data_IF_837034090680
#
_entry.id   IF_837034090680
#
_cell.length_a   1.000
_cell.length_b   1.000
_cell.length_c   1.000
_cell.angle_alpha   90.00
_cell.angle_beta   90.00
_cell.angle_gamma   90.00
#
_symmetry.space_group_name_H-M   'P 1'
#
loop_
_entity.id
_entity.type
_entity.pdbx_description
1 polymer ?
#
# COMPACT_ATOMS: atom_id res chain seq x y z
N UNK A 1 10.58 1.82 -20.91
CA UNK A 1 11.51 0.65 -21.23
C UNK A 1 12.16 0.51 -19.66
N UNK A 2 11.36 -0.38 -18.90
CA UNK A 2 11.48 -0.18 -17.77
C UNK A 2 11.04 -1.85 -17.20
N UNK A 3 11.51 -2.76 -17.26
CA UNK A 3 11.54 -4.09 -16.96
C UNK A 3 12.71 -4.97 -16.54
N UNK A 4 14.39 -4.35 -16.79
CA UNK A 4 15.69 -5.35 -16.60
C UNK A 4 16.06 -4.82 -15.39
N UNK A 5 15.57 -4.21 -14.50
CA UNK A 5 16.32 -3.72 -12.88
C UNK A 5 15.92 -4.79 -12.02
N UNK A 6 14.74 -5.09 -11.73
CA UNK A 6 14.02 -5.93 -10.86
C UNK A 6 14.18 -7.76 -11.51
N UNK A 7 14.87 -7.81 -12.36
CA UNK A 7 14.98 -9.28 -12.55
C UNK A 7 16.53 -9.57 -12.41
N UNK A 8 16.60 -11.00 -11.98
CA UNK A 8 17.96 -11.47 -12.31
C UNK A 8 18.28 -11.97 -13.91
N UNK A 9 19.75 -12.12 -13.76
CA UNK A 9 19.44 -12.30 -15.37
C UNK A 9 18.78 -13.77 -16.54
N UNK A 10 18.10 -14.35 -15.25
CA UNK A 10 17.38 -15.53 -15.81
C UNK A 10 15.84 -14.97 -15.87
N UNK A 11 15.51 -13.97 -15.56
CA UNK A 11 14.31 -13.39 -15.37
C UNK A 11 13.34 -13.46 -14.11
N UNK A 12 13.63 -13.55 -13.17
CA UNK A 12 13.11 -13.87 -12.17
C UNK A 12 13.47 -12.98 -10.62
N UNK A 13 12.29 -12.22 -9.81
CA UNK A 13 12.71 -10.93 -9.41
C UNK A 13 13.65 -11.49 -8.09
N UNK A 14 14.15 -10.03 -8.28
CA UNK A 14 15.72 -9.98 -7.25
C UNK A 14 14.86 -10.44 -6.16
N UNK A 15 16.23 -11.17 -4.98
CA UNK A 15 15.53 -11.75 -4.18
C UNK A 15 15.11 -11.02 -2.56
N UNK A 16 15.74 -9.68 -2.16
CA UNK A 16 15.24 -8.53 -1.33
C UNK A 16 13.89 -8.46 -1.73
N UNK A 17 13.32 -8.06 -3.36
CA UNK A 17 11.74 -8.07 -3.33
C UNK A 17 11.34 -9.05 -2.92
N UNK A 18 11.86 -10.51 -3.62
CA UNK A 18 10.74 -11.64 -2.92
C UNK A 18 11.14 -11.75 -1.72
N UNK A 19 11.89 -11.08 -0.65
CA UNK A 19 11.95 -11.00 0.77
C UNK A 19 10.98 -9.83 1.58
N UNK A 20 11.16 -8.84 0.85
CA UNK A 20 9.79 -7.85 1.11
C UNK A 20 7.96 -8.61 0.87
N UNK A 21 8.33 -8.88 -0.26
CA UNK A 21 6.88 -9.87 -0.63
C UNK A 21 6.41 -11.01 0.36
N UNK A 22 7.96 -11.80 0.48
CA UNK A 22 7.80 -12.92 1.54
C UNK A 22 7.28 -12.64 2.79
N UNK A 23 8.28 -11.46 3.26
CA UNK A 23 7.95 -10.84 4.44
C UNK A 23 6.40 -10.44 5.44
N UNK A 24 5.56 -9.77 3.76
CA UNK A 24 4.36 -9.65 4.11
C UNK A 24 3.76 -10.89 4.04
N UNK A 25 3.97 -11.60 3.04
CA UNK A 25 3.34 -13.04 3.51
C UNK A 25 3.70 -13.84 4.69
N UNK A 26 4.62 -13.72 4.93
CA UNK A 26 5.27 -14.67 6.02
C UNK A 26 4.68 -14.05 7.67
N UNK A 27 4.45 -12.32 7.64
CA UNK A 27 3.98 -11.86 8.54
C UNK A 27 2.18 -12.36 9.45
N UNK A 28 1.61 -13.05 7.28
CA UNK A 28 0.35 -13.03 7.64
C UNK A 28 0.34 -14.89 7.73
N UNK A 29 0.77 -15.60 8.22
CA UNK A 29 1.22 -16.96 8.36
C UNK A 29 0.53 -18.02 7.44
N UNK A 30 1.45 -18.53 6.58
CA UNK A 30 1.12 -19.21 5.33
C UNK A 30 -0.08 -20.38 6.04
N UNK A 31 0.21 -20.69 7.03
CA UNK A 31 -0.68 -21.78 7.38
C UNK A 31 -2.09 -21.35 7.96
N UNK A 32 -2.45 -19.96 8.45
CA UNK A 32 -3.95 -20.08 8.30
C UNK A 32 -4.75 -19.65 7.16
N UNK A 33 -4.34 -19.80 6.35
CA UNK A 33 -5.09 -18.93 4.95
C UNK A 33 -5.71 -20.50 4.43
N UNK A 34 -5.23 -21.22 4.54
CA UNK A 34 -5.41 -22.86 4.08
C UNK A 34 -6.40 -23.70 4.96
N UNK A 35 -6.52 -23.53 6.20
CA UNK A 35 -7.42 -24.19 6.78
C UNK A 35 -9.01 -23.95 6.55
N UNK A 36 -9.39 -22.73 5.85
CA UNK A 36 -10.28 -22.39 5.44
C UNK A 36 -10.72 -23.50 4.04
N UNK A 37 -9.81 -23.54 3.51
CA UNK A 37 -9.80 -24.24 1.90
C UNK A 37 -9.80 -25.72 1.79
N UNK A 38 -9.04 -25.92 3.28
CA UNK A 38 -8.41 -27.38 3.38
C UNK A 38 -9.52 -28.53 3.85
N UNK A 39 -10.65 -27.49 4.69
CA UNK A 39 -12.34 -27.91 4.64
C UNK A 39 -13.36 -28.52 4.08
N UNK A 40 -13.13 -27.95 3.10
CA UNK A 40 -14.19 -27.81 1.66
C UNK A 40 -14.36 -29.72 1.46
N UNK A 41 -15.69 -29.48 1.40
CA UNK A 41 -15.86 -31.29 1.13
C UNK A 41 -16.12 -31.24 -0.68
N UNK A 42 -16.41 -30.30 -1.30
CA UNK A 42 -16.06 -30.46 -2.63
C UNK A 42 -14.94 -29.97 -3.07
N UNK A 43 -13.77 -30.83 -4.09
CA UNK A 43 -12.65 -31.10 -4.73
C UNK A 43 -12.85 -29.99 -5.54
N UNK A 44 -13.49 -29.68 -6.38
CA UNK A 44 -13.59 -28.57 -7.46
C UNK A 44 -13.90 -27.08 -6.96
N UNK A 45 -14.32 -27.33 -6.02
CA UNK A 45 -14.59 -25.49 -4.77
C UNK A 45 -13.34 -25.48 -4.73
N UNK A 46 -12.40 -26.57 -4.08
CA UNK A 46 -11.36 -26.15 -3.41
C UNK A 46 -10.31 -25.49 -4.27
N UNK A 47 -9.71 -25.36 -5.38
CA UNK A 47 -8.81 -25.26 -5.89
C UNK A 47 -9.07 -24.49 -7.14
N UNK A 48 -10.45 -23.82 -7.15
CA UNK A 48 -11.08 -22.77 -7.83
C UNK A 48 -10.11 -21.17 -7.53
N UNK A 49 -9.48 -20.79 -8.11
CA UNK A 49 -8.87 -19.46 -8.11
C UNK A 49 -9.73 -18.19 -7.44
N UNK A 50 -11.25 -18.20 -7.51
CA UNK A 50 -12.03 -17.53 -6.82
C UNK A 50 -12.03 -18.08 -5.64
N UNK A 51 -12.30 -19.66 -5.13
CA UNK A 51 -12.36 -19.72 -3.73
C UNK A 51 -11.01 -19.50 -2.73
N UNK A 52 -9.99 -19.20 -3.55
CA UNK A 52 -8.63 -18.81 -3.10
C UNK A 52 -8.83 -17.27 -2.69
N UNK A 53 -9.26 -16.34 -3.56
CA UNK A 53 -9.32 -15.05 -3.37
C UNK A 53 -10.32 -15.06 -2.79
N UNK A 54 -11.71 -15.46 -2.27
CA UNK A 54 -12.86 -15.04 -0.96
C UNK A 54 -11.76 -16.22 -0.05
N UNK A 55 -11.68 -17.03 0.10
CA UNK A 55 -10.57 -17.16 1.48
C UNK A 55 -9.95 -16.40 2.24
N UNK A 56 -9.02 -15.67 0.95
CA UNK A 56 -8.09 -14.56 1.35
C UNK A 56 -8.16 -13.59 2.20
N UNK A 57 -9.34 -12.65 1.25
CA UNK A 57 -10.27 -11.79 1.54
C UNK A 57 -10.90 -11.51 2.94
N UNK A 58 -11.76 -13.26 3.47
CA UNK A 58 -12.17 -13.37 4.69
C UNK A 58 -11.15 -13.40 5.42
N UNK A 59 -9.95 -14.23 4.91
CA UNK A 59 -9.08 -14.27 6.17
C UNK A 59 -8.28 -12.56 6.77
N UNK A 60 -8.35 -11.96 5.58
CA UNK A 60 -7.76 -10.68 6.00
C UNK A 60 -8.50 -10.10 6.68
N UNK A 61 -9.56 -10.14 6.52
CA UNK A 61 -11.13 -9.46 7.33
C UNK A 61 -10.90 -9.86 8.77
N UNK A 62 -10.65 -11.46 9.26
CA UNK A 62 -10.89 -12.01 10.63
C UNK A 62 -9.60 -11.47 11.14
N UNK A 63 -8.08 -11.64 9.97
CA UNK A 63 -7.29 -11.12 10.95
C UNK A 63 -7.02 -9.32 11.71
N UNK A 64 -7.97 -8.32 10.63
CA UNK A 64 -8.20 -7.01 10.88
C UNK A 64 -8.89 -7.20 12.19
N UNK A 65 -9.70 -7.33 12.11
CA UNK A 65 -10.92 -7.72 13.26
C UNK A 65 -10.46 -8.07 14.74
N UNK A 66 -9.82 -9.56 14.93
CA UNK A 66 -9.32 -10.05 15.77
C UNK A 66 -8.04 -9.00 16.19
N UNK A 67 -6.82 -8.78 15.20
CA UNK A 67 -6.00 -7.66 15.70
C UNK A 67 -6.15 -6.27 16.28
N UNK A 68 -7.85 -5.89 16.15
CA UNK A 68 -8.51 -4.49 16.96
C UNK A 68 -7.61 -3.46 16.15
N UNK A 69 -7.49 -3.61 14.47
CA UNK A 69 -6.93 -2.43 13.96
C UNK A 69 -5.33 -2.64 13.75
N UNK A 70 -4.56 -3.28 14.54
CA UNK A 70 -3.53 -3.06 15.05
C UNK A 70 -2.41 -3.88 13.70
N UNK A 71 -2.76 -4.74 12.94
CA UNK A 71 -2.23 -5.45 12.14
C UNK A 71 -3.02 -5.01 10.64
N UNK A 72 -2.50 -3.99 9.86
CA UNK A 72 -2.90 -3.55 8.78
C UNK A 72 -2.70 -4.30 7.86
N UNK A 73 -3.96 -5.32 7.33
CA UNK A 73 -3.73 -6.50 6.14
C UNK A 73 -3.88 -5.20 4.81
N UNK A 74 -3.43 -6.00 3.74
CA UNK A 74 -2.94 -5.38 2.47
C UNK A 74 -4.48 -5.33 1.99
N UNK A 75 -5.65 -6.32 1.92
CA UNK A 75 -7.29 -5.58 1.80
C UNK A 75 -7.74 -4.41 2.05
N UNK A 76 -7.13 -4.20 2.94
CA UNK A 76 -7.80 -3.02 4.21
C UNK A 76 -6.61 -1.66 3.63
N UNK A 77 -5.52 -2.00 3.39
CA UNK A 77 -4.67 -0.78 3.09
C UNK A 77 -4.97 -0.59 1.56
N UNK A 78 -5.13 -2.06 0.80
CA UNK A 78 -5.22 -1.44 -0.85
C UNK A 78 -6.32 -0.87 -1.06
N UNK A 79 -7.52 -1.17 -0.50
CA UNK A 79 -9.13 -0.97 -0.43
C UNK A 79 -9.14 0.31 0.06
N UNK A 80 -8.62 1.29 0.77
CA UNK A 80 -8.54 2.11 1.34
C UNK A 80 -8.00 3.42 0.45
N UNK A 81 -6.94 2.77 0.03
CA UNK A 81 -5.74 3.74 -1.02
C UNK A 81 -6.58 3.92 -2.32
N UNK A 82 -7.13 3.10 -2.56
CA UNK A 82 -7.74 3.14 -3.69
C UNK A 82 -9.15 4.12 -3.67
N UNK A 83 -10.03 3.52 -2.76
CA UNK A 83 -10.94 4.81 -2.24
C UNK A 83 -10.65 5.97 -2.17
N UNK A 84 -9.32 6.42 -1.43
CA UNK A 84 -8.87 7.69 -1.18
C UNK A 84 -8.57 8.21 -2.61
N UNK A 85 -7.92 7.66 -3.51
CA UNK A 85 -7.31 8.14 -4.89
C UNK A 85 -8.37 8.22 -5.62
N UNK A 86 -9.74 7.41 -5.62
CA UNK A 86 -10.26 7.99 -6.86
C UNK A 86 -11.32 8.96 -6.42
N UNK A 87 -11.88 9.44 -4.58
CA UNK A 87 -12.62 9.90 -3.98
C UNK A 87 -12.13 11.61 -3.43
N UNK A 88 -10.80 11.23 -3.35
CA UNK A 88 -10.51 12.55 -2.39
C UNK A 88 -11.39 12.40 -1.39
N UNK A 89 -11.44 11.72 -0.77
CA UNK A 89 -13.26 12.01 0.21
C UNK A 89 -11.96 11.66 1.41
N UNK A 90 -11.95 12.30 2.58
CA UNK A 90 -11.52 12.24 3.72
C UNK A 90 -12.80 11.38 4.76
N UNK A 91 -14.22 11.97 4.04
CA UNK A 91 -15.60 11.08 4.70
C UNK A 91 -16.01 10.06 4.53
N UNK A 92 -15.51 9.33 3.14
CA UNK A 92 -15.76 8.51 2.23
C UNK A 92 -14.80 7.25 3.61
N UNK A 93 -14.01 7.54 3.33
CA UNK A 93 -12.58 7.10 3.94
C UNK A 93 -12.90 6.70 5.82
N UNK A 94 -13.51 7.71 6.56
CA UNK A 94 -13.95 7.59 7.56
C UNK A 94 -15.39 6.54 7.74
N UNK A 95 -16.05 7.00 6.97
CA UNK A 95 -17.38 6.02 6.65
C UNK A 95 -16.45 4.12 6.73
N UNK A 96 -16.08 4.23 5.48
CA UNK A 96 -15.60 2.86 5.64
C UNK A 96 -14.86 2.08 6.28
N UNK A 97 -13.91 2.87 6.79
CA UNK A 97 -13.09 2.64 8.63
C UNK A 97 -14.22 2.40 9.72
N UNK A 98 -14.81 3.09 9.71
CA UNK A 98 -16.35 3.06 10.81
C UNK A 98 -16.72 1.69 10.66
N UNK A 99 -17.28 1.09 9.25
CA UNK A 99 -17.86 -0.01 8.60
C UNK A 99 -16.53 -1.28 8.91
N UNK A 100 -15.44 -1.03 9.46
CA UNK A 100 -14.13 -1.64 9.71
C UNK A 100 -13.45 -2.71 8.04
N UNK A 101 -13.80 -1.79 7.00
CA UNK A 101 -13.36 -2.30 5.77
C UNK A 101 -11.88 -1.59 5.06
N UNK A 102 -11.61 -0.50 6.33
CA UNK A 102 -10.01 -0.18 5.70
C UNK A 102 -9.83 0.54 7.26
N UNK A 103 -7.86 1.13 6.75
CA UNK A 103 -7.66 1.87 7.83
C UNK A 103 -8.10 2.98 7.45
N UNK A 104 -7.62 3.42 8.47
CA UNK A 104 -7.94 5.07 8.97
C UNK A 104 -6.92 5.88 7.75
N UNK A 105 -7.84 7.24 7.59
CA UNK A 105 -7.60 8.13 6.86
C UNK A 105 -5.71 8.94 7.22
N UNK A 106 -5.40 8.67 8.32
CA UNK A 106 -4.25 9.27 9.20
C UNK A 106 -2.81 8.11 8.34
N UNK A 107 -3.39 6.95 8.58
CA UNK A 107 -2.62 5.91 8.18
C UNK A 107 -2.02 5.70 6.70
N UNK A 108 -3.23 6.11 5.74
CA UNK A 108 -3.58 5.96 4.51
C UNK A 108 -2.00 7.49 4.01
N UNK A 109 -2.28 8.76 4.87
CA UNK A 109 -1.53 9.54 4.63
C UNK A 109 -0.09 9.43 4.88
N UNK A 110 0.08 8.65 6.09
CA UNK A 110 1.32 8.41 5.98
C UNK A 110 2.03 7.09 5.16
N UNK A 111 1.50 6.26 4.70
CA UNK A 111 1.53 5.57 3.37
C UNK A 111 1.97 6.31 2.07
N UNK A 112 1.24 7.10 2.02
CA UNK A 112 1.79 7.79 0.79
C UNK A 112 3.22 8.51 1.29
N UNK A 113 3.36 9.13 2.32
CA UNK A 113 4.33 10.07 2.31
C UNK A 113 5.89 9.28 2.18
N UNK A 114 5.50 7.70 2.89
CA UNK A 114 6.36 7.23 2.76
C UNK A 114 6.64 6.47 1.53
N UNK A 115 5.90 6.18 0.92
CA UNK A 115 6.29 5.44 -0.57
C UNK A 115 6.83 6.45 -1.21
N UNK A 116 6.49 7.70 -1.22
CA UNK A 116 6.95 8.88 -1.67
C UNK A 116 8.21 8.60 -1.02
N UNK A 117 9.23 9.00 -0.11
CA UNK A 117 10.10 8.92 0.55
C UNK A 117 11.21 7.77 0.02
N UNK A 118 10.21 6.58 0.20
CA UNK A 118 11.47 5.09 -0.53
C UNK A 118 11.50 5.17 -1.89
N UNK A 119 10.51 6.16 -2.79
CA UNK A 119 10.66 5.96 -4.06
C UNK A 119 11.90 7.33 -4.15
N UNK A 120 12.22 8.33 -3.69
CA UNK A 120 12.98 9.04 -3.67
C UNK A 120 14.33 8.11 -3.44
N UNK A 121 14.84 7.46 -2.25
CA UNK A 121 15.55 6.77 -1.91
C UNK A 121 15.88 5.95 -2.51
N UNK A 122 15.44 5.24 -3.70
CA UNK A 122 15.45 4.26 -5.08
C UNK A 122 15.69 5.36 -6.07
N UNK A 123 15.96 6.44 -5.78
CA UNK A 123 16.43 7.10 -7.12
C UNK A 123 15.25 7.09 -8.33
N UNK A 124 14.45 6.94 -8.38
CA UNK A 124 13.10 6.85 -9.65
C UNK A 124 12.60 8.48 -9.51
N UNK A 125 13.03 9.61 -8.45
CA UNK A 125 12.33 10.50 -8.24
C UNK A 125 13.21 11.65 -7.97
N UNK A 126 14.35 12.39 -8.76
CA UNK A 126 14.93 13.19 -9.07
C UNK A 126 14.68 14.19 -10.42
N UNK A 127 14.52 15.38 -9.59
CA UNK A 127 14.16 16.47 -10.82
C UNK A 127 16.22 16.71 -11.54
N UNK A 128 15.97 16.88 -13.22
CA UNK A 128 17.39 16.83 -13.50
C UNK A 128 18.29 17.97 -13.14
N UNK A 129 18.26 18.95 -12.27
CA UNK A 129 18.97 19.90 -12.49
C UNK A 129 19.50 19.72 -10.89
N UNK A 130 19.05 18.02 -10.09
CA UNK A 130 19.80 18.26 -8.83
C UNK A 130 20.51 16.88 -8.58
N UNK A 131 21.96 17.64 -8.61
CA UNK A 131 23.50 17.16 -8.82
C UNK A 131 23.00 15.85 -7.65
N UNK A 132 23.06 14.54 -7.12
CA UNK A 132 22.89 13.40 -5.72
C UNK A 132 24.89 13.64 -5.78
N UNK A 133 25.53 14.49 -5.14
CA UNK A 133 27.04 14.38 -5.16
C UNK A 133 27.27 14.35 -3.33
N UNK A 134 27.95 13.41 -2.97
CA UNK A 134 28.39 13.46 -1.88
C UNK A 134 28.79 14.78 -1.21
N UNK A 135 29.71 15.46 -2.23
CA UNK A 135 30.14 17.34 -1.92
C UNK A 135 28.52 18.34 -1.67
N UNK A 136 28.01 18.14 -2.13
CA UNK A 136 26.40 18.69 -2.11
C UNK A 136 25.67 18.23 -0.70
N UNK A 137 24.86 19.40 0.25
CA UNK A 137 24.37 19.03 1.02
C UNK A 137 22.56 19.62 0.70
N UNK A 138 22.59 17.84 0.09
CA UNK A 138 21.04 17.80 -0.25
C UNK A 138 19.99 17.33 0.61
N UNK A 139 19.07 18.36 1.09
CA UNK A 139 17.74 17.92 1.95
C UNK A 139 16.08 17.89 1.24
N UNK A 140 15.82 17.07 1.64
CA UNK A 140 14.22 16.62 0.71
C UNK A 140 13.57 16.52 1.87
N UNK A 141 12.52 16.75 1.84
CA UNK A 141 11.11 16.72 2.80
C UNK A 141 9.98 16.41 2.25
N UNK A 142 9.06 15.30 2.28
CA UNK A 142 7.97 14.97 1.82
C UNK A 142 6.43 15.16 3.08
N UNK A 143 5.38 15.92 2.58
CA UNK A 143 4.10 16.09 3.11
C UNK A 143 2.99 15.41 2.33
N UNK A 144 2.01 15.34 2.98
CA UNK A 144 0.43 15.52 2.30
C UNK A 144 -0.08 17.29 2.05
N UNK A 145 0.05 17.50 0.88
CA UNK A 145 -0.74 19.01 0.82
C UNK A 145 -1.99 18.72 0.66
N UNK A 146 -2.89 19.14 1.33
CA UNK A 146 -4.14 18.97 1.50
C UNK A 146 -5.18 20.57 1.14
N UNK A 147 -5.71 20.96 -0.26
CA UNK A 147 -6.67 22.06 -0.40
C UNK A 147 -7.78 21.63 -0.31
N UNK A 148 -8.50 22.59 0.33
CA UNK A 148 -10.38 22.55 0.09
C UNK A 148 -10.54 21.44 0.56
N UNK A 149 -10.06 20.57 1.15
CA UNK A 149 -10.69 19.20 1.36
C UNK A 149 -11.79 19.27 2.65
N UNK A 150 -12.38 20.39 3.26
CA UNK A 150 -13.82 20.25 3.41
C UNK A 150 -15.37 19.74 2.75
N UNK A 151 -14.96 19.76 1.76
CA UNK A 151 -16.31 19.30 0.70
C UNK A 151 -17.01 18.08 1.02
N UNK A 152 -18.50 18.21 1.11
CA UNK A 152 -19.11 17.17 0.59
C UNK A 152 -18.78 16.21 -0.21
N UNK A 153 -18.17 16.31 -1.71
CA UNK A 153 -18.23 15.74 -2.52
C UNK A 153 -17.44 15.14 -2.99
N UNK A 154 -16.32 15.65 -2.78
CA UNK A 154 -14.58 15.53 -2.85
C UNK A 154 -14.19 16.73 -4.01
N UNK A 155 -15.04 17.04 -4.34
CA UNK A 155 -14.90 17.91 -6.13
C UNK A 155 -13.81 19.22 -5.44
N UNK A 156 -13.00 19.60 -6.67
CA UNK A 156 -12.38 20.29 -6.47
C UNK A 156 -11.38 20.82 -5.08
N UNK A 157 -11.22 19.60 -4.85
CA UNK A 157 -10.04 19.57 -3.59
C UNK A 157 -9.00 19.46 -4.17
N UNK A 158 -7.87 19.14 -3.23
CA UNK A 158 -6.36 18.81 -3.48
C UNK A 158 -5.63 18.02 -2.59
N UNK A 159 -5.55 17.05 -3.41
CA UNK A 159 -4.54 16.01 -2.12
C UNK A 159 -3.74 15.48 -2.82
N UNK A 160 -2.51 15.96 -2.60
CA UNK A 160 -1.25 15.35 -3.07
C UNK A 160 -0.32 15.06 -2.41
N UNK A 161 0.70 14.54 -2.50
CA UNK A 161 1.96 14.22 -1.82
C UNK A 161 3.39 15.12 -2.27
N UNK A 162 3.31 16.10 -1.80
CA UNK A 162 4.28 17.21 -2.15
C UNK A 162 5.91 17.29 -1.56
N UNK A 163 6.12 17.65 -2.14
CA UNK A 163 8.18 17.40 -1.67
C UNK A 163 8.64 18.65 -2.24
N UNK A 164 9.29 19.05 -1.00
CA UNK A 164 10.61 20.16 -1.30
C UNK A 164 11.60 19.52 -1.11
N UNK A 165 12.68 19.94 -2.20
CA UNK A 165 14.04 19.57 -2.04
C UNK A 165 14.89 20.99 -1.86
N UNK A 166 15.80 21.14 -1.14
CA UNK A 166 16.79 21.58 -1.01
C UNK A 166 18.06 21.37 -1.45
N UNK A 167 19.05 22.05 -2.38
CA UNK A 167 21.21 21.71 -2.55
C UNK A 167 21.68 22.74 -1.90
N UNK A 168 22.65 22.78 -1.27
CA UNK A 168 23.47 23.82 -1.32
C UNK A 168 24.61 22.90 -2.04
#
# INVERSE_FOLDING_TARGET
MMQSEYMDQSGKPLPEIMHELNGFRLAIGVNRRDFWIEQSKDIRRRDGVNCHRLSNSLASDAIYCVSNNTVKSSKHITLGMTVKNLTSSRKMINILNRLGHCCNYNTLEELETEATISSVNRSQICLPDIIQSPSLSTGVAFDNFDRYVDTLTGKDTLHDTVGIIYQN
#
